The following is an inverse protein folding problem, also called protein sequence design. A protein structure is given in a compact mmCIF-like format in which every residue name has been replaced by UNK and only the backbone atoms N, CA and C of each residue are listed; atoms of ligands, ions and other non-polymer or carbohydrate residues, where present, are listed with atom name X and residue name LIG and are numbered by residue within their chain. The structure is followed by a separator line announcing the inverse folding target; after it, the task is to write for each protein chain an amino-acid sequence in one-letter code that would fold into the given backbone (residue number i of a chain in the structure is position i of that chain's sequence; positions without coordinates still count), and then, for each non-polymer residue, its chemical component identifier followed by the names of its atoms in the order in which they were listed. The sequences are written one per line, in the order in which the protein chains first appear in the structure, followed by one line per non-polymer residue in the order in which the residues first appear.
data_IF_745771655007
#
_entry.id   IF_745771655007
#
_cell.length_a   1.000
_cell.length_b   1.000
_cell.length_c   1.000
_cell.angle_alpha   90.00
_cell.angle_beta   90.00
_cell.angle_gamma   90.00
#
_symmetry.space_group_name_H-M   'P 1'
#
loop_
_entity.id
_entity.type
_entity.pdbx_description
1 polymer ?
#
# COMPACT_ATOMS: atom_id res chain seq x y z
N UNK A 1 21.01 2.38 -9.45
CA UNK A 1 20.07 2.31 -8.23
C UNK A 1 19.76 3.30 -7.65
N UNK A 2 20.87 4.28 -7.86
CA UNK A 2 20.68 5.76 -6.70
C UNK A 2 20.03 6.65 -8.02
N UNK A 3 20.72 6.24 -9.26
CA UNK A 3 19.27 7.26 -10.27
C UNK A 3 18.06 6.84 -10.25
N UNK A 4 17.78 5.36 -10.22
CA UNK A 4 15.96 4.84 -9.93
C UNK A 4 15.50 5.85 -8.68
N UNK A 5 16.04 5.52 -8.12
CA UNK A 5 15.50 5.82 -6.56
C UNK A 5 15.20 7.58 -6.35
N UNK A 6 16.73 8.26 -6.74
CA UNK A 6 16.10 9.65 -6.80
C UNK A 6 14.94 10.08 -8.36
N UNK A 7 14.77 9.37 -9.18
CA UNK A 7 13.52 9.63 -9.83
C UNK A 7 12.14 9.21 -9.73
N UNK A 8 12.46 8.30 -8.44
CA UNK A 8 11.01 7.61 -7.78
C UNK A 8 11.22 9.10 -6.85
N UNK A 9 11.98 9.92 -6.39
CA UNK A 9 11.76 10.46 -4.94
C UNK A 9 10.91 11.78 -6.25
N UNK A 10 11.21 12.36 -7.22
CA UNK A 10 11.26 13.15 -7.98
C UNK A 10 9.79 12.99 -8.57
N UNK A 11 9.55 12.00 -9.14
CA UNK A 11 8.02 11.24 -9.56
C UNK A 11 7.04 11.29 -8.32
N UNK A 12 7.01 11.40 -6.91
CA UNK A 12 6.82 11.34 -5.97
C UNK A 12 5.10 12.83 -6.14
N UNK A 13 5.86 13.76 -7.01
CA UNK A 13 5.15 14.56 -7.01
C UNK A 13 3.95 14.67 -8.24
N UNK A 14 3.76 13.57 -8.80
CA UNK A 14 3.32 12.88 -9.79
C UNK A 14 1.85 12.30 -9.40
N UNK A 15 0.59 12.19 -9.44
CA UNK A 15 -0.31 12.06 -9.43
C UNK A 15 -0.68 10.34 -9.20
N UNK A 16 -0.12 9.67 -10.17
CA UNK A 16 -0.05 8.00 -10.53
C UNK A 16 0.88 7.12 -8.97
N UNK A 17 1.41 7.88 -8.74
CA UNK A 17 1.86 7.13 -7.43
C UNK A 17 1.30 7.54 -6.06
N UNK A 18 -0.06 8.20 -5.80
CA UNK A 18 -1.17 8.51 -4.91
C UNK A 18 -2.12 7.14 -5.03
N UNK A 19 -1.97 6.81 -6.09
CA UNK A 19 -3.06 5.15 -6.51
C UNK A 19 -2.20 4.26 -5.35
N UNK A 20 -0.72 4.08 -5.39
CA UNK A 20 -0.25 3.09 -4.18
C UNK A 20 0.12 3.96 -3.00
N UNK A 21 0.66 5.07 -3.01
CA UNK A 21 0.75 5.89 -1.71
C UNK A 21 -0.40 5.83 -0.53
N UNK A 22 -1.72 6.52 -1.39
CA UNK A 22 -2.94 6.79 -0.34
C UNK A 22 -3.57 5.22 0.22
N UNK A 23 -3.89 4.43 -0.20
CA UNK A 23 -4.54 2.98 0.49
C UNK A 23 -3.60 2.27 1.37
N UNK A 24 -1.79 2.05 0.90
CA UNK A 24 -1.01 1.99 2.17
C UNK A 24 -0.81 2.91 3.35
N UNK A 25 -1.01 4.52 2.84
CA UNK A 25 -1.00 5.24 4.33
C UNK A 25 -1.71 4.97 4.75
N UNK A 26 -3.77 4.82 4.33
CA UNK A 26 -4.68 4.59 5.36
C UNK A 26 -3.96 3.50 6.09
N UNK A 27 -3.91 2.24 5.64
CA UNK A 27 -3.53 0.82 6.21
C UNK A 27 -2.66 0.97 7.30
N UNK A 28 -1.47 1.93 7.34
CA UNK A 28 -0.43 2.17 8.24
C UNK A 28 -1.13 3.18 9.37
N UNK A 29 -1.83 4.18 8.91
CA UNK A 29 -2.88 4.93 9.60
C UNK A 29 -3.88 4.79 10.51
N UNK A 30 -4.32 3.34 9.96
CA UNK A 30 -5.25 2.49 10.17
C UNK A 30 -4.64 1.44 11.78
N UNK A 31 -3.18 0.45 11.27
CA UNK A 31 -2.76 0.62 12.02
C UNK A 31 -1.80 1.20 13.32
N UNK A 32 -2.34 2.37 13.54
CA UNK A 32 -1.60 3.57 14.60
C UNK A 32 -0.45 3.53 14.37
N UNK A 33 -0.01 3.58 13.13
CA UNK A 33 1.82 3.79 13.13
C UNK A 33 2.60 3.29 13.93
N UNK A 34 2.41 1.95 14.03
CA UNK A 34 3.54 0.70 14.58
C UNK A 34 4.24 0.78 13.51
N UNK A 35 5.81 0.89 13.76
CA UNK A 35 6.75 0.67 12.93
C UNK A 35 6.69 -0.91 12.27
N UNK A 36 6.74 -2.08 13.06
CA UNK A 36 5.99 -3.32 11.98
C UNK A 36 4.73 -2.38 10.85
N UNK A 37 4.24 -2.30 10.77
CA UNK A 37 2.62 -1.46 9.73
C UNK A 37 3.77 -1.51 8.92
N UNK A 38 4.61 0.11 9.05
CA UNK A 38 5.31 1.08 8.08
C UNK A 38 6.51 -0.16 7.20
N UNK A 39 6.90 -0.83 8.04
CA UNK A 39 8.54 -1.64 7.32
C UNK A 39 7.40 -3.30 6.80
N UNK A 40 6.49 -3.37 7.35
CA UNK A 40 5.79 -4.18 6.43
C UNK A 40 5.37 -3.92 4.86
N UNK A 41 4.45 -2.45 5.38
CA UNK A 41 4.27 -1.89 3.75
C UNK A 41 5.43 -1.40 2.59
N UNK A 42 6.50 -0.81 3.34
CA UNK A 42 7.68 -0.70 2.51
C UNK A 42 8.22 -2.31 1.78
N UNK A 43 8.23 -2.97 2.77
CA UNK A 43 8.74 -3.97 2.40
C UNK A 43 7.50 -5.07 1.37
N UNK A 44 6.47 -5.06 1.51
CA UNK A 44 5.26 -5.37 0.54
C UNK A 44 5.60 -4.67 -0.76
N UNK A 45 5.63 -3.63 -0.94
CA UNK A 45 5.57 -2.19 -1.97
C UNK A 45 6.85 -2.75 -2.86
N UNK A 46 8.00 -2.62 -2.47
CA UNK A 46 9.20 -3.43 -2.84
C UNK A 46 9.40 -4.80 -3.94
N UNK A 47 8.66 -6.01 -2.53
CA UNK A 47 8.27 -7.11 -3.04
C UNK A 47 7.12 -7.27 -4.20
N UNK A 48 6.29 -6.58 -4.20
CA UNK A 48 4.87 -6.55 -5.07
C UNK A 48 5.68 -5.45 -6.32
N UNK A 49 6.48 -4.32 -6.21
CA UNK A 49 7.05 -4.23 -7.64
C UNK A 49 8.01 -5.05 -8.66
N UNK A 50 8.73 -5.50 -7.67
CA UNK A 50 9.41 -6.64 -7.86
C UNK A 50 8.87 -7.85 -8.93
N UNK A 51 8.03 -8.23 -8.55
CA UNK A 51 6.67 -9.26 -8.95
C UNK A 51 6.00 -8.96 -10.28
N UNK A 52 5.78 -7.01 -10.11
CA UNK A 52 5.15 -6.44 -11.06
C UNK A 52 6.17 -6.11 -12.25
N UNK A 53 7.27 -5.96 -12.06
CA UNK A 53 8.61 -5.49 -13.36
C UNK A 53 9.16 -7.02 -14.07
N UNK A 54 8.63 -8.01 -13.54
CA UNK A 54 9.16 -9.29 -14.02
C UNK A 54 7.78 -9.92 -14.86
N UNK A 55 6.87 -9.44 -14.43
CA UNK A 55 5.64 -9.78 -15.25
C UNK A 55 5.28 -11.09 -14.75
N UNK A 56 5.29 -11.74 -13.97
CA UNK A 56 5.72 -13.03 -13.08
C UNK A 56 3.97 -13.02 -12.72
N UNK A 57 3.44 -12.58 -12.84
CA UNK A 57 2.00 -12.35 -12.82
C UNK A 57 0.89 -11.54 -13.50
N UNK A 58 0.45 -12.36 -14.17
CA UNK A 58 -0.49 -11.72 -15.44
C UNK A 58 -1.43 -11.46 -14.52
N UNK A 59 -2.08 -9.95 -14.21
CA UNK A 59 -3.63 -9.74 -13.92
C UNK A 59 -4.15 -9.35 -14.95
N UNK A 60 -5.23 -10.89 -14.37
CA UNK A 60 -6.57 -10.40 -15.44
C UNK A 60 -7.77 -9.52 -14.77
N UNK A 61 -8.68 -8.85 -15.16
CA UNK A 61 -9.80 -8.49 -14.68
C UNK A 61 -10.28 -9.37 -13.55
N UNK A 62 -10.76 -10.15 -13.54
CA UNK A 62 -11.37 -11.19 -12.47
C UNK A 62 -10.07 -11.32 -11.17
N UNK A 63 -8.66 -11.30 -11.86
CA UNK A 63 -7.46 -11.22 -10.64
C UNK A 63 -7.36 -9.99 -9.90
N UNK A 64 -7.79 -9.31 -10.54
CA UNK A 64 -7.55 -7.61 -9.89
C UNK A 64 -8.97 -7.31 -9.08
N UNK A 65 -10.02 -8.01 -9.29
CA UNK A 65 -11.71 -7.83 -8.44
C UNK A 65 -11.10 -8.33 -7.12
N UNK A 66 -10.44 -9.87 -7.47
CA UNK A 66 -10.06 -10.52 -5.99
C UNK A 66 -9.43 -10.39 -5.03
N UNK A 67 -8.16 -9.76 -5.52
CA UNK A 67 -7.09 -8.96 -5.16
C UNK A 67 -7.51 -7.63 -4.07
N UNK A 68 -8.61 -6.80 -4.93
CA UNK A 68 -9.38 -5.83 -4.06
C UNK A 68 -10.13 -5.98 -3.04
N UNK A 69 -10.85 -7.35 -3.05
CA UNK A 69 -11.50 -8.00 -1.88
C UNK A 69 -10.57 -8.33 -0.69
N UNK A 70 -9.51 -9.17 -1.27
CA UNK A 70 -8.72 -9.38 -0.41
C UNK A 70 -8.03 -8.52 0.55
N UNK A 71 -7.64 -6.92 -0.05
CA UNK A 71 -7.42 -5.74 0.53
C UNK A 71 -8.76 -5.14 1.39
N UNK A 72 -10.32 -5.30 0.99
CA UNK A 72 -11.24 -4.98 1.84
C UNK A 72 -10.90 -5.56 2.77
N UNK A 73 -10.94 -6.90 2.70
CA UNK A 73 -10.64 -7.84 3.76
C UNK A 73 -9.78 -7.49 4.96
N UNK A 74 -8.62 -7.42 4.37
CA UNK A 74 -7.37 -7.59 5.63
C UNK A 74 -7.96 -5.69 6.05
N UNK A 75 -8.07 -4.53 5.51
CA UNK A 75 -7.99 -2.97 5.96
C UNK A 75 -9.43 -3.05 6.75
N UNK A 76 -10.45 -3.99 6.88
CA UNK A 76 -11.53 -4.23 7.48
C UNK A 76 -11.21 -4.78 8.59
N UNK A 77 -10.54 -5.76 8.41
CA UNK A 77 -10.05 -6.79 9.78
C UNK A 77 -9.13 -6.27 10.59
N UNK A 78 -8.15 -4.83 9.68
CA UNK A 78 -7.21 -4.09 10.92
C UNK A 78 -8.78 -3.34 11.67
N UNK A 79 -9.06 -2.15 10.70
CA UNK A 79 -9.81 -1.74 11.09
C UNK A 79 -11.07 -2.11 12.61
N UNK A 80 -11.60 -3.36 12.25
CA UNK A 80 -12.87 -3.64 13.45
C UNK A 80 -12.12 -3.83 14.51
N UNK A 81 -10.93 -4.25 14.41
CA UNK A 81 -10.09 -4.68 15.72
C UNK A 81 -9.83 -3.37 16.88
N UNK A 82 -10.35 -1.90 16.23
CA UNK A 82 -10.43 -0.73 17.02
C UNK A 82 -11.95 -0.54 17.30
N UNK A 83 -12.77 -1.55 16.32
CA UNK A 83 -14.91 -0.53 16.66
C UNK A 83 -14.92 -1.57 17.70
N UNK A 84 -14.50 -2.77 17.88
CA UNK A 84 -14.71 -3.82 18.78
C UNK A 84 -14.49 -3.40 20.42
N UNK A 85 -15.91 -2.80 21.07
CA UNK A 85 -15.29 -2.52 22.90
C UNK A 85 -14.83 -3.57 23.52
N UNK A 86 -14.00 -3.59 24.33
CA UNK A 86 -13.69 -4.75 25.00
C UNK A 86 -15.11 -5.72 25.96
N UNK A 87 -15.69 -5.87 25.55
CA UNK A 87 -16.95 -6.66 26.31
C UNK A 87 -17.55 -7.26 25.51
N UNK A 88 -17.09 -8.05 24.14
CA UNK A 88 -17.21 -9.10 23.07
C UNK A 88 -16.95 -10.00 23.79
N UNK A 89 -17.64 -11.32 23.62
CA UNK A 89 -16.93 -12.53 24.51
C UNK A 89 -15.76 -13.24 24.12
N UNK A 90 -14.97 -14.18 24.52
CA UNK A 90 -13.81 -14.60 24.35
C UNK A 90 -13.16 -14.63 23.15
N UNK A 91 -13.86 -15.35 22.46
CA UNK A 91 -13.29 -15.54 20.77
C UNK A 91 -12.96 -14.39 20.55
N UNK A 92 -13.65 -13.46 20.29
CA UNK A 92 -13.66 -12.32 19.42
C UNK A 92 -12.59 -11.39 20.22
N UNK A 93 -12.37 -11.68 21.61
CA UNK A 93 -10.47 -10.99 22.23
C UNK A 93 -9.37 -11.78 21.89
N UNK A 94 -9.97 -13.07 21.42
CA UNK A 94 -8.57 -14.17 21.40
C UNK A 94 -8.42 -13.61 19.31
N UNK A 95 -9.05 -13.46 18.87
CA UNK A 95 -9.01 -13.03 17.32
C UNK A 95 -8.17 -11.31 17.26
N UNK A 96 -9.04 -10.51 18.01
CA UNK A 96 -8.41 -9.15 17.78
C UNK A 96 -6.86 -9.21 18.46
N UNK A 97 -6.38 -9.96 19.44
CA UNK A 97 -5.14 -9.99 20.00
C UNK A 97 -4.08 -10.85 19.04
N UNK A 98 -5.14 -11.72 18.35
CA UNK A 98 -4.34 -12.22 16.96
C UNK A 98 -3.62 -11.09 16.04
N UNK A 99 -4.78 -10.89 15.69
CA UNK A 99 -4.39 -9.54 14.91
C UNK A 99 -3.57 -8.38 15.12
N UNK A 100 -3.82 -8.12 16.05
CA UNK A 100 -2.98 -6.98 17.12
C UNK A 100 -1.44 -7.60 17.27
N UNK A 101 -0.85 -8.63 17.44
CA UNK A 101 0.33 -9.37 17.16
C UNK A 101 1.50 -8.65 15.98
N UNK A 102 2.24 -8.31 16.46
CA UNK A 102 3.57 -7.71 15.39
C UNK A 102 3.24 -8.23 13.81
N UNK A 103 3.23 -9.52 14.37
CA UNK A 103 3.69 -10.26 12.91
C UNK A 103 2.38 -10.00 11.61
N UNK A 104 1.11 -10.03 12.53
CA UNK A 104 0.46 -9.89 11.79
C UNK A 104 -0.06 -8.67 11.35
N UNK A 105 0.55 -7.61 11.98
CA UNK A 105 0.40 -6.34 11.36
C UNK A 105 1.31 -6.01 10.23
N UNK A 106 2.46 -6.30 10.77
CA UNK A 106 3.66 -6.50 9.46
C UNK A 106 2.70 -6.99 8.55
N UNK A 107 2.58 -8.32 8.37
CA UNK A 107 2.19 -9.17 7.20
C UNK A 107 1.18 -8.83 6.23
N UNK A 108 -0.20 -8.10 7.36
CA UNK A 108 -1.32 -7.65 6.68
C UNK A 108 -0.55 -6.15 5.92
N UNK A 109 0.05 -5.57 6.42
CA UNK A 109 0.19 -4.42 5.96
C UNK A 109 1.44 -4.99 4.61
N UNK A 110 2.51 -5.49 4.63
CA UNK A 110 2.76 -5.99 3.16
C UNK A 110 2.27 -6.71 2.01
N UNK A 111 1.33 -7.43 2.49
CA UNK A 111 -0.04 -8.02 1.95
C UNK A 111 -1.31 -6.75 0.93
N UNK A 112 -0.79 -5.91 1.93
CA UNK A 112 -1.73 -4.49 1.03
C UNK A 112 -0.77 -3.81 0.03
N UNK A 113 0.43 -3.77 0.43
CA UNK A 113 1.40 -2.79 -0.30
C UNK A 113 1.76 -3.81 -1.63
N UNK A 114 2.20 -4.74 -1.13
CA UNK A 114 2.05 -5.96 -2.31
C UNK A 114 1.34 -6.06 -3.84
N UNK A 115 -0.13 -5.80 -3.18
CA UNK A 115 -1.51 -6.11 -4.29
C UNK A 115 -2.10 -4.41 -5.08
N UNK A 116 -1.76 -3.34 -3.82
CA UNK A 116 -1.39 -2.19 -4.47
C UNK A 116 -0.47 -2.20 -5.56
N UNK A 117 0.26 -2.12 -5.17
CA UNK A 117 1.55 -2.07 -6.11
C UNK A 117 1.11 -2.60 -7.79
N UNK A 118 0.54 -3.93 -7.62
CA UNK A 118 0.01 -4.56 -9.01
C UNK A 118 -1.21 -3.21 -9.78
N UNK A 119 -1.97 -2.49 -8.92
CA UNK A 119 -3.01 -2.06 -9.24
C UNK A 119 -2.21 -0.31 -10.06
N UNK A 120 -1.05 -0.25 -9.79
CA UNK A 120 0.32 0.89 -10.20
C UNK A 120 -0.21 0.86 -11.31
N UNK A 121 -0.80 2.05 -12.51
CA UNK A 121 -0.21 2.45 -13.42
C UNK A 121 0.94 3.67 -13.48
N UNK A 122 2.33 3.16 -13.61
CA UNK A 122 3.79 3.78 -13.66
C UNK A 122 3.47 5.41 -14.42
N UNK A 123 3.74 6.31 -14.14
CA UNK A 123 4.10 7.70 -14.86
C UNK A 123 5.54 7.05 -15.32
N UNK A 124 5.51 6.88 -16.25
CA UNK A 124 7.18 6.52 -17.37
C UNK A 124 8.07 7.58 -16.94
N UNK A 125 8.64 7.28 -16.20
CA UNK A 125 10.30 8.18 -16.22
C UNK A 125 11.41 7.22 -17.15
N UNK A 126 12.71 7.88 -17.39
CA UNK A 126 13.70 7.25 -17.73
C UNK A 126 14.34 6.08 -17.07
N UNK A 127 14.24 5.74 -16.22
CA UNK A 127 15.14 4.63 -15.33
C UNK A 127 14.19 3.57 -14.90
N UNK A 128 12.53 4.03 -14.71
CA UNK A 128 11.41 3.02 -15.08
C UNK A 128 11.18 2.58 -16.30
N UNK A 129 11.34 3.36 -17.45
CA UNK A 129 11.38 2.87 -18.44
C UNK A 129 12.29 1.78 -19.08
N UNK A 130 13.37 1.69 -18.41
CA UNK A 130 14.39 0.91 -18.47
C UNK A 130 14.37 -0.27 -18.17
N UNK A 131 14.00 -0.09 -16.46
CA UNK A 131 13.35 -1.04 -15.50
C UNK A 131 12.43 -2.45 -16.18
N UNK A 132 10.96 -1.85 -16.50
CA UNK A 132 9.98 -2.40 -17.16
C UNK A 132 10.52 -3.16 -18.97
N UNK A 133 11.53 -2.45 -19.36
CA UNK A 133 11.93 -3.08 -20.43
C UNK A 133 12.68 -4.40 -20.69
N UNK A 134 13.61 -4.00 -19.27
CA UNK A 134 14.77 -4.80 -19.17
C UNK A 134 13.98 -6.04 -18.13
N UNK A 135 13.49 -5.61 -17.30
CA UNK A 135 13.46 -6.73 -16.06
C UNK A 135 12.72 -8.07 -16.63
N UNK A 136 11.56 -7.71 -17.80
CA UNK A 136 11.36 -9.60 -18.08
C UNK A 136 12.54 -10.48 -18.73
N UNK A 137 13.61 -9.91 -19.31
CA UNK A 137 14.72 -10.84 -19.88
C UNK A 137 15.85 -10.95 -19.23
N UNK A 138 15.70 -10.04 -18.03
CA UNK A 138 16.96 -10.38 -16.64
C UNK A 138 16.36 -9.23 -15.75
N UNK A 139 15.72 -10.28 -14.76
CA UNK A 139 15.05 -10.04 -13.75
C UNK A 139 15.97 -9.85 -12.51
N UNK A 140 16.81 -10.73 -12.36
CA UNK A 140 18.21 -10.53 -11.28
C UNK A 140 19.11 -9.23 -11.57
N UNK A 141 19.54 -8.84 -12.70
CA UNK A 141 19.96 -7.48 -13.20
C UNK A 141 19.51 -6.20 -12.89
N UNK A 142 18.07 -6.29 -13.04
CA UNK A 142 16.87 -5.21 -12.76
C UNK A 142 16.64 -4.84 -11.16
N UNK A 143 17.27 -6.30 -10.47
CA UNK A 143 16.38 -5.92 -9.05
C UNK A 143 16.80 -5.35 -8.27
N UNK A 144 17.93 -4.13 -8.31
CA UNK A 144 18.33 -3.34 -7.42
C UNK A 144 17.76 -2.32 -7.84
N UNK A 145 17.47 -1.91 -8.79
CA UNK A 145 17.37 -0.90 -9.71
C UNK A 145 15.46 -0.64 -9.15
N UNK A 146 15.22 -1.66 -9.32
CA UNK A 146 13.42 -2.01 -9.21
C UNK A 146 13.34 -1.95 -7.36
N UNK A 147 14.14 -2.25 -6.51
CA UNK A 147 14.36 -1.82 -5.05
C UNK A 147 14.21 -0.88 -4.89
N UNK A 148 15.01 -0.23 -5.76
CA UNK A 148 15.37 1.38 -5.30
C UNK A 148 14.44 2.12 -5.53
N UNK A 149 14.23 1.96 -6.45
CA UNK A 149 12.58 2.81 -7.20
C UNK A 149 11.55 2.53 -6.43
N UNK A 150 11.35 1.39 -6.21
CA UNK A 150 9.85 0.80 -4.79
C UNK A 150 10.25 1.36 -3.69
N UNK A 151 11.24 1.54 -3.03
CA UNK A 151 11.78 2.62 -1.90
C UNK A 151 12.04 4.00 -1.91
N UNK A 152 12.16 4.72 -2.99
CA UNK A 152 11.43 5.86 -3.58
C UNK A 152 10.68 6.29 -3.34
N UNK A 153 9.43 5.48 -3.90
CA UNK A 153 8.27 5.76 -3.97
C UNK A 153 7.31 6.09 -2.55
N UNK A 154 8.07 5.03 -1.73
CA UNK A 154 7.65 4.39 -0.45
C UNK A 154 8.31 5.63 0.71
N UNK A 155 8.94 6.50 0.29
CA UNK A 155 9.41 7.51 1.35
C UNK A 155 8.24 8.36 2.00
N UNK A 156 7.52 8.68 1.07
CA UNK A 156 6.42 9.21 1.61
C UNK A 156 5.72 8.52 3.20
N UNK A 157 5.24 7.09 2.87
CA UNK A 157 4.83 6.05 3.76
C UNK A 157 5.76 6.40 4.98
N UNK A 158 7.26 6.28 4.69
CA UNK A 158 7.79 6.24 6.03
C UNK A 158 7.76 7.94 6.71
N UNK A 159 7.91 8.65 5.81
CA UNK A 159 7.70 9.69 6.63
C UNK A 159 6.14 10.07 7.47
N UNK A 160 4.91 9.66 6.90
CA UNK A 160 3.92 9.78 7.46
C UNK A 160 3.93 8.64 8.82
N UNK A 161 4.58 7.68 8.72
CA UNK A 161 4.70 6.60 9.85
C UNK A 161 5.69 7.29 10.93
N UNK A 162 6.54 8.01 10.78
CA UNK A 162 7.23 9.03 11.70
C UNK A 162 6.79 9.71 11.95
N UNK A 163 6.24 10.99 11.46
CA UNK A 163 5.05 12.49 11.91
C UNK A 163 4.07 11.14 12.98
N UNK A 164 3.15 10.02 12.40
CA UNK A 164 2.31 9.71 13.21
C UNK A 164 2.80 9.13 14.55
N UNK A 165 3.98 8.37 14.78
CA UNK A 165 4.64 8.34 15.80
C UNK A 165 5.20 9.08 16.61
N UNK A 166 6.14 10.45 16.24
CA UNK A 166 6.27 11.55 16.82
C UNK A 166 5.15 12.53 17.40
N UNK A 167 3.88 12.64 16.47
CA UNK A 167 2.73 13.22 17.29
C UNK A 167 2.41 12.06 18.36
N UNK A 168 2.29 11.35 18.22
CA UNK A 168 1.79 10.58 19.82
C UNK A 168 0.27 10.88 20.15
N UNK A 169 -0.60 10.76 19.33
CA UNK A 169 -2.16 11.00 18.93
C UNK A 169 -2.69 10.49 20.26
N UNK A 170 -3.99 11.41 20.88
CA UNK A 170 -4.38 10.14 22.20
C UNK A 170 -5.45 9.21 21.32
N UNK A 171 -6.19 8.18 22.35
CA UNK A 171 -6.37 7.14 21.86
C UNK A 171 -7.81 7.41 21.21
N UNK A 172 -8.67 8.50 21.30
CA UNK A 172 -9.76 8.78 20.92
C UNK A 172 -9.40 9.43 19.46
N UNK A 173 -8.36 10.45 19.31
CA UNK A 173 -7.76 10.42 18.14
C UNK A 173 -7.26 9.62 17.09
N UNK A 174 -6.72 9.04 17.48
CA UNK A 174 -5.55 7.34 17.21
C UNK A 174 -7.03 6.89 16.67
N UNK A 175 -8.04 6.35 17.23
CA UNK A 175 -9.70 5.08 16.72
C UNK A 175 -10.45 6.14 15.89
N UNK A 176 -10.30 7.59 15.51
CA UNK A 176 -11.11 8.06 14.81
C UNK A 176 -10.43 8.34 13.76
N UNK A 177 -8.82 8.63 13.75
CA UNK A 177 -8.22 8.78 12.35
C UNK A 177 -8.26 6.88 11.76
N UNK A 178 -8.21 5.81 12.44
CA UNK A 178 -7.80 4.98 11.99
C UNK A 178 -9.09 4.42 11.44
N UNK A 179 -10.59 4.66 12.08
CA UNK A 179 -11.87 4.25 11.57
C UNK A 179 -11.67 5.03 10.06
N UNK A 180 -11.67 6.45 9.90
CA UNK A 180 -11.39 6.97 8.55
C UNK A 180 -11.12 6.64 7.47
N UNK A 181 -9.80 6.40 8.23
CA UNK A 181 -8.79 5.63 6.95
C UNK A 181 -9.21 4.31 6.67
N UNK A 182 -9.77 3.60 7.94
CA UNK A 182 -10.40 2.08 7.13
C UNK A 182 -11.18 2.66 5.94
N UNK A 183 -12.23 3.32 6.18
CA UNK A 183 -13.31 3.70 5.68
C UNK A 183 -13.09 3.95 4.27
N UNK A 184 -11.89 5.02 4.00
CA UNK A 184 -11.09 5.57 2.86
C UNK A 184 -10.37 4.42 2.25
N UNK A 185 -9.81 3.60 2.87
CA UNK A 185 -9.36 2.49 2.26
C UNK A 185 -10.32 1.55 1.63
N UNK A 186 -11.02 1.17 2.50
CA UNK A 186 -12.34 0.20 1.58
C UNK A 186 -12.83 0.48 0.64
N UNK A 187 -13.51 2.24 0.93
CA UNK A 187 -13.63 3.04 -0.85
C UNK A 187 -13.20 2.84 -1.84
N UNK A 188 -11.47 2.90 -1.87
CA UNK A 188 -10.79 3.02 -2.40
C UNK A 188 -11.04 1.19 -2.98
N UNK A 189 -10.05 0.64 -2.68
CA UNK A 189 -10.83 -0.78 -3.04
C UNK A 189 -11.78 -0.89 -3.67
N UNK A 190 -12.88 -0.51 -3.25
CA UNK A 190 -14.43 -0.91 -3.54
C UNK A 190 -14.06 -0.63 -5.04
N UNK A 191 -13.46 1.04 -5.34
CA UNK A 191 -13.53 1.32 -6.18
C UNK A 191 -13.02 0.27 -7.65
N UNK A 192 -12.02 -0.43 -7.62
CA UNK A 192 -11.16 -1.49 -8.47
C UNK A 192 -12.20 -2.45 -8.32
N UNK A 193 -12.97 -3.15 -7.43
CA UNK A 193 -14.04 -3.69 -7.70
C UNK A 193 -14.94 -3.58 -8.80
N UNK A 194 -15.55 -2.56 -8.62
CA UNK A 194 -16.45 -1.77 -9.50
C UNK A 194 -16.24 -1.54 -11.17
N UNK A 195 -14.66 -1.83 -11.17
CA UNK A 195 -14.00 -1.39 -12.29
C UNK A 195 -13.69 0.63 -12.59
N UNK A 196 -14.44 1.15 -11.72
CA UNK A 196 -14.10 2.48 -11.67
C UNK A 196 -12.45 3.09 -11.78
N UNK A 197 -11.64 2.34 -11.28
CA UNK A 197 -10.28 2.55 -11.00
C UNK A 197 -9.86 2.91 -12.13
N UNK A 198 -9.60 2.30 -13.37
CA UNK A 198 -9.40 3.02 -14.50
C UNK A 198 -10.38 4.35 -14.83
N UNK A 199 -11.21 4.90 -14.93
CA UNK A 199 -11.76 6.07 -15.11
C UNK A 199 -11.09 6.89 -13.87
N UNK A 200 -10.96 6.51 -12.76
CA UNK A 200 -10.67 7.83 -11.47
C UNK A 200 -9.13 7.69 -12.21
N UNK A 201 -8.46 7.08 -12.34
CA UNK A 201 -6.76 6.87 -12.61
C UNK A 201 -7.05 8.20 -14.06
N UNK A 202 -7.38 7.41 -14.80
CA UNK A 202 -7.60 8.61 -15.82
C UNK A 202 -7.83 10.20 -15.69
N UNK A 203 -8.44 9.96 -15.12
CA UNK A 203 -8.90 11.22 -14.71
C UNK A 203 -7.88 12.17 -13.43
N UNK A 204 -7.63 11.71 -12.60
CA UNK A 204 -6.35 12.20 -11.97
C UNK A 204 -5.17 12.62 -12.97
N UNK A 205 -5.25 11.90 -13.82
CA UNK A 205 -3.57 12.07 -14.79
C UNK A 205 -4.31 13.23 -15.70
N UNK A 206 -5.32 13.48 -16.04
CA UNK A 206 -5.98 14.80 -16.54
C UNK A 206 -6.08 16.21 -15.60
N UNK A 207 -6.14 15.99 -14.53
CA UNK A 207 -5.96 17.24 -14.18
C UNK A 207 -4.64 17.54 -13.27
N UNK A 208 -3.90 16.91 -13.41
CA UNK A 208 -2.09 16.66 -13.28
C UNK A 208 -1.47 17.08 -14.13
N UNK A 209 -1.84 17.59 -15.64
CA UNK A 209 -1.23 18.17 -17.25
C UNK A 209 -2.04 19.78 -16.57
#
# INVERSE_FOLDING_TARGET
MIDAFAEAVRSLTQVCHLVVVAPVAMTILAARGRWPAVAGAIGGIAAGGVVFVTRWIVLTDGRLRLSALLVIGVVAMIGLSHLVPAHRGERIERFAAGAESTWAVAGSSAVVGAIVTQWWRPCVGEALGEILTLAPNDPWGQLLPTIGFMLGISLPLLVIGLAYMAWQPSPAVATRIGVAATAVGIVLAASVVFGQHGEIVARLFQWSQ
#
